data_IF_445706038052
#
_entry.id   IF_445706038052
#
_cell.length_a   1.000
_cell.length_b   1.000
_cell.length_c   1.000
_cell.angle_alpha   90.00
_cell.angle_beta   90.00
_cell.angle_gamma   90.00
#
_symmetry.space_group_name_H-M   'P 1'
#
loop_
_entity.id
_entity.type
_entity.pdbx_description
1 polymer ?
#
# COMPACT_ATOMS: atom_id res chain seq x y z
N UNK A 1 35.98 16.67 -56.43
CA UNK A 1 35.78 16.94 -55.46
C UNK A 1 35.08 15.49 -54.76
N UNK A 2 34.95 15.07 -53.40
CA UNK A 2 34.50 14.14 -53.06
C UNK A 2 32.51 14.18 -53.18
N UNK A 3 32.04 13.70 -53.07
CA UNK A 3 30.18 13.88 -53.57
C UNK A 3 29.78 13.98 -52.36
N UNK A 4 29.30 14.86 -51.37
CA UNK A 4 28.61 14.47 -50.29
C UNK A 4 27.03 13.56 -50.82
N UNK A 5 27.76 12.34 -49.46
CA UNK A 5 26.65 11.13 -49.64
C UNK A 5 26.35 11.16 -47.99
N UNK A 6 25.07 10.37 -48.03
CA UNK A 6 24.38 9.87 -46.53
C UNK A 6 23.85 8.39 -47.01
N UNK A 7 24.46 7.97 -45.86
CA UNK A 7 23.24 6.51 -45.60
C UNK A 7 22.51 6.18 -45.33
N UNK A 8 21.91 4.81 -44.99
CA UNK A 8 20.53 4.51 -44.30
C UNK A 8 20.77 4.78 -42.98
N UNK A 9 19.60 5.81 -42.42
CA UNK A 9 19.47 5.42 -41.22
C UNK A 9 18.71 4.41 -40.37
N UNK A 10 19.32 3.95 -39.54
CA UNK A 10 19.07 2.54 -38.42
C UNK A 10 18.87 2.55 -37.46
N UNK A 11 17.64 2.10 -36.38
CA UNK A 11 17.09 1.83 -35.47
C UNK A 11 16.13 1.16 -35.11
N UNK A 12 15.48 0.75 -34.43
CA UNK A 12 14.15 0.29 -33.90
C UNK A 12 12.92 1.43 -34.17
N UNK A 13 12.55 0.39 -35.12
CA UNK A 13 10.79 1.52 -35.53
C UNK A 13 9.74 1.45 -34.51
N UNK A 14 9.75 0.07 -33.90
CA UNK A 14 8.57 -0.21 -32.87
C UNK A 14 9.41 -0.45 -31.01
N UNK A 15 9.24 0.45 -30.60
CA UNK A 15 9.39 0.50 -29.25
C UNK A 15 8.17 -0.05 -28.51
N UNK A 16 9.22 -0.84 -27.23
CA UNK A 16 7.99 -0.30 -25.98
C UNK A 16 8.82 0.23 -24.86
N UNK A 17 8.20 0.93 -24.20
CA UNK A 17 8.56 1.81 -23.47
C UNK A 17 7.52 1.29 -21.78
N UNK A 18 8.27 0.92 -20.74
CA UNK A 18 7.83 0.79 -19.54
C UNK A 18 7.46 2.11 -19.02
N UNK A 19 6.15 2.79 -18.57
CA UNK A 19 5.68 3.61 -18.00
C UNK A 19 6.57 4.05 -16.46
N UNK A 20 6.78 5.09 -16.67
CA UNK A 20 7.81 5.94 -15.15
C UNK A 20 9.04 5.35 -15.70
N UNK A 21 9.42 5.22 -16.47
CA UNK A 21 10.89 5.60 -17.18
C UNK A 21 11.38 6.47 -17.72
N UNK A 22 12.44 7.39 -17.15
CA UNK A 22 13.12 8.40 -17.95
C UNK A 22 14.02 8.38 -18.57
N UNK A 23 14.98 7.15 -18.58
CA UNK A 23 16.49 6.83 -19.30
C UNK A 23 15.81 6.46 -21.28
N UNK A 24 17.07 6.79 -21.66
CA UNK A 24 17.21 6.17 -22.97
C UNK A 24 16.65 4.69 -23.43
N UNK A 25 15.62 4.93 -24.64
CA UNK A 25 15.24 3.66 -25.11
C UNK A 25 15.63 3.41 -26.05
N UNK A 26 15.92 4.09 -27.09
CA UNK A 26 16.79 3.58 -28.40
C UNK A 26 18.04 4.53 -28.52
N UNK A 27 18.96 3.71 -29.60
CA UNK A 27 20.16 4.30 -30.17
C UNK A 27 19.60 4.17 -31.80
N UNK A 28 19.91 5.77 -32.57
CA UNK A 28 19.83 5.68 -33.96
C UNK A 28 21.38 6.18 -34.62
N UNK A 29 20.77 5.38 -35.42
CA UNK A 29 22.48 4.99 -36.28
C UNK A 29 22.72 5.71 -37.55
N UNK A 30 23.20 6.33 -38.32
CA UNK A 30 23.36 6.79 -39.36
C UNK A 30 25.08 6.76 -40.04
N UNK A 31 25.05 6.19 -41.06
CA UNK A 31 26.82 6.15 -41.85
C UNK A 31 26.95 7.56 -42.73
N UNK A 32 27.82 8.10 -42.12
CA UNK A 32 28.13 9.13 -43.48
C UNK A 32 29.89 8.70 -43.50
N UNK A 33 29.83 8.47 -44.98
CA UNK A 33 31.38 8.14 -45.63
C UNK A 33 32.19 9.34 -45.31
N UNK A 34 31.75 10.63 -45.14
CA UNK A 34 32.73 11.69 -45.37
C UNK A 34 32.74 11.94 -43.51
N UNK A 35 31.92 11.18 -42.86
CA UNK A 35 32.31 11.57 -41.39
C UNK A 35 31.59 12.99 -40.85
N UNK A 36 31.18 13.79 -41.64
CA UNK A 36 30.91 14.96 -41.34
C UNK A 36 29.68 14.93 -39.89
N UNK A 37 29.29 16.15 -39.47
CA UNK A 37 28.41 16.18 -38.32
C UNK A 37 27.28 15.71 -38.33
N UNK A 38 26.58 15.22 -37.74
CA UNK A 38 25.19 15.02 -37.76
C UNK A 38 24.06 15.58 -37.03
N UNK A 39 23.30 16.33 -37.22
CA UNK A 39 22.09 17.02 -36.82
C UNK A 39 21.31 16.23 -36.59
N UNK A 40 20.14 15.48 -35.58
CA UNK A 40 19.37 14.72 -35.01
C UNK A 40 18.25 15.81 -34.63
N UNK A 41 16.71 15.58 -34.99
CA UNK A 41 15.94 16.16 -34.54
C UNK A 41 14.66 15.31 -35.17
N UNK A 42 13.44 15.63 -33.70
CA UNK A 42 12.05 14.79 -33.87
C UNK A 42 11.02 15.83 -34.20
N UNK A 43 9.95 14.83 -35.07
CA UNK A 43 8.81 15.90 -35.45
C UNK A 43 7.83 14.97 -35.26
N UNK A 44 6.91 15.19 -36.08
CA UNK A 44 5.37 14.15 -35.45
C UNK A 44 4.73 14.89 -34.31
N UNK A 45 3.45 13.90 -34.34
CA UNK A 45 1.99 14.28 -33.51
C UNK A 45 2.60 14.45 -31.81
N UNK A 46 3.74 13.38 -31.69
CA UNK A 46 3.72 13.05 -30.22
C UNK A 46 5.69 13.81 -29.72
N UNK A 47 6.27 14.14 -30.89
CA UNK A 47 7.28 14.45 -30.63
C UNK A 47 7.94 15.35 -29.66
N UNK A 48 6.98 16.15 -28.47
CA UNK A 48 7.58 16.85 -27.60
C UNK A 48 7.08 15.82 -26.47
N UNK A 49 6.56 15.03 -26.38
CA UNK A 49 6.87 13.96 -25.03
C UNK A 49 8.81 13.07 -25.31
N UNK A 50 9.19 13.47 -26.33
CA UNK A 50 10.33 12.49 -26.37
C UNK A 50 11.60 13.70 -26.93
N UNK A 51 13.05 13.61 -26.68
CA UNK A 51 14.26 13.77 -26.96
C UNK A 51 15.29 13.13 -27.51
N UNK A 52 15.59 13.46 -28.30
CA UNK A 52 16.63 12.53 -29.32
C UNK A 52 18.39 13.75 -29.43
N UNK A 53 19.11 13.58 -28.38
CA UNK A 53 20.64 14.01 -28.58
C UNK A 53 21.50 13.70 -29.61
N UNK A 54 22.60 14.44 -29.34
CA UNK A 54 23.53 14.23 -30.67
C UNK A 54 24.53 12.98 -30.84
N UNK A 55 23.69 11.97 -29.95
CA UNK A 55 24.30 10.54 -30.12
C UNK A 55 23.32 9.57 -30.74
N UNK A 56 22.53 10.59 -31.25
CA UNK A 56 21.14 9.57 -31.41
C UNK A 56 20.03 8.65 -30.55
N UNK A 57 20.14 9.05 -29.19
CA UNK A 57 19.64 8.80 -28.20
C UNK A 57 18.31 9.17 -27.68
N UNK A 58 17.57 8.25 -28.08
CA UNK A 58 16.05 8.83 -27.77
C UNK A 58 15.55 8.26 -26.71
N UNK A 59 15.18 9.65 -25.62
CA UNK A 59 14.66 9.19 -24.53
C UNK A 59 13.19 9.99 -24.31
N UNK A 60 12.32 9.83 -23.55
CA UNK A 60 11.28 10.70 -23.23
C UNK A 60 11.49 11.41 -22.29
N UNK A 61 10.73 13.25 -22.24
CA UNK A 61 10.88 14.21 -22.07
C UNK A 61 10.46 14.26 -20.24
N UNK A 62 10.10 13.07 -19.78
CA UNK A 62 9.26 13.30 -18.95
C UNK A 62 8.82 11.85 -18.27
N UNK A 63 8.32 11.31 -17.27
CA UNK A 63 7.99 10.33 -16.87
C UNK A 63 6.58 10.13 -17.60
N UNK A 64 5.95 8.97 -18.49
CA UNK A 64 5.23 8.59 -19.32
C UNK A 64 4.28 8.00 -18.66
N UNK A 65 2.65 7.80 -18.09
CA UNK A 65 1.83 7.48 -17.64
C UNK A 65 0.51 6.38 -18.49
N UNK A 66 0.74 5.40 -18.38
CA UNK A 66 -0.14 4.22 -18.76
C UNK A 66 -1.53 4.54 -18.67
N UNK A 67 -2.00 5.12 -17.43
CA UNK A 67 -3.56 5.40 -17.70
C UNK A 67 -3.53 7.07 -17.75
N UNK A 68 -2.89 7.71 -18.24
CA UNK A 68 -2.86 8.94 -18.94
C UNK A 68 -2.29 9.07 -19.74
N UNK A 69 -2.80 8.23 -21.16
CA UNK A 69 -1.48 7.79 -22.26
C UNK A 69 -0.85 9.23 -23.03
N UNK A 70 -1.44 10.78 -22.67
CA UNK A 70 -0.37 11.41 -23.72
C UNK A 70 0.17 11.80 -24.79
N UNK A 71 -0.26 10.56 -25.32
CA UNK A 71 -0.14 10.89 -27.04
C UNK A 71 -1.21 11.86 -27.58
N UNK A 72 -1.03 12.55 -28.55
CA UNK A 72 -2.02 13.27 -29.64
C UNK A 72 -3.34 12.19 -30.25
N UNK A 73 -3.47 10.87 -30.23
CA UNK A 73 -4.66 9.91 -30.50
C UNK A 73 -5.05 9.17 -29.11
N UNK A 74 -4.96 10.19 -27.97
CA UNK A 74 -5.04 9.54 -26.54
C UNK A 74 -5.29 7.98 -26.59
N UNK A 75 -4.03 7.35 -27.17
CA UNK A 75 -3.40 5.71 -27.13
C UNK A 75 -2.05 6.04 -25.99
N UNK A 76 -2.16 4.68 -26.18
CA UNK A 76 -1.02 4.60 -25.14
C UNK A 76 0.25 4.05 -26.11
N UNK A 77 0.30 4.74 -27.45
CA UNK A 77 1.44 4.89 -28.95
C UNK A 77 1.23 6.02 -28.90
N UNK A 78 2.88 6.26 -29.26
CA UNK A 78 3.18 7.90 -29.65
C UNK A 78 3.83 7.62 -31.06
N UNK A 79 3.77 8.42 -32.15
CA UNK A 79 3.91 8.42 -33.38
C UNK A 79 5.31 9.72 -33.37
N UNK A 80 6.19 9.28 -33.63
CA UNK A 80 7.23 10.16 -33.72
C UNK A 80 7.99 9.50 -35.47
N UNK A 81 9.05 10.87 -35.96
CA UNK A 81 9.11 11.10 -36.95
C UNK A 81 10.98 11.25 -36.27
N UNK A 82 12.10 10.50 -36.80
CA UNK A 82 13.11 11.10 -36.47
C UNK A 82 14.07 11.26 -37.50
N UNK A 83 14.98 12.69 -37.82
CA UNK A 83 15.70 12.85 -38.70
C UNK A 83 17.36 13.00 -38.35
N UNK A 84 17.93 12.66 -39.69
CA UNK A 84 18.99 12.81 -39.41
C UNK A 84 20.00 13.76 -40.69
N UNK A 85 20.04 14.48 -40.28
CA UNK A 85 21.36 15.76 -41.39
C UNK A 85 22.08 15.88 -40.94
N UNK A 86 22.84 15.65 -41.94
CA UNK A 86 24.39 16.12 -42.36
C UNK A 86 24.97 17.26 -42.45
N UNK A 87 25.86 17.81 -42.31
CA UNK A 87 26.99 19.10 -42.83
C UNK A 87 27.36 19.27 -43.82
N UNK A 88 27.08 18.37 -45.02
CA UNK A 88 27.29 18.53 -46.57
C UNK A 88 26.89 19.26 -47.26
N UNK A 89 27.84 19.67 -48.32
CA UNK A 89 27.30 20.40 -49.82
C UNK A 89 26.65 19.63 -50.90
N UNK A 90 26.38 19.51 -51.31
CA UNK A 90 24.52 20.08 -50.58
C UNK A 90 24.07 19.25 -49.09
N UNK A 91 23.55 19.72 -48.36
CA UNK A 91 23.16 18.92 -47.32
C UNK A 91 22.14 17.19 -47.60
N UNK A 92 22.19 16.60 -47.06
CA UNK A 92 21.31 15.37 -47.37
C UNK A 92 20.72 15.13 -45.62
N UNK A 93 19.19 14.45 -45.87
CA UNK A 93 19.12 13.97 -44.79
C UNK A 93 18.28 12.51 -45.05
N UNK A 94 17.61 12.08 -43.91
CA UNK A 94 17.03 10.47 -43.79
C UNK A 94 16.60 10.64 -42.41
N UNK A 95 14.93 10.26 -42.92
CA UNK A 95 13.95 9.97 -42.21
C UNK A 95 13.76 8.39 -41.56
N UNK A 96 13.36 7.99 -40.74
CA UNK A 96 12.30 7.31 -39.88
C UNK A 96 10.96 7.18 -38.75
N UNK A 97 9.84 6.71 -39.41
CA UNK A 97 8.89 7.03 -38.61
C UNK A 97 9.37 5.58 -37.56
N UNK A 98 8.78 6.32 -36.01
CA UNK A 98 8.63 5.18 -34.55
C UNK A 98 7.60 5.31 -34.24
N UNK A 99 7.14 4.34 -33.76
CA UNK A 99 6.04 4.13 -32.57
C UNK A 99 6.44 3.68 -31.96
N UNK A 100 6.36 4.46 -30.63
CA UNK A 100 6.62 4.07 -28.91
C UNK A 100 5.20 3.57 -28.49
N UNK A 101 4.91 2.29 -28.11
CA UNK A 101 4.11 1.67 -27.17
C UNK A 101 4.57 1.92 -25.28
N UNK A 102 3.67 2.41 -24.62
CA UNK A 102 3.79 2.79 -23.64
C UNK A 102 3.19 1.70 -22.88
N UNK A 103 3.88 0.34 -21.89
CA UNK A 103 3.52 -0.18 -21.50
C UNK A 103 3.11 -0.47 -19.71
N UNK A 104 2.36 -1.10 -19.36
CA UNK A 104 1.70 -0.82 -18.15
C UNK A 104 2.79 -1.26 -16.99
N UNK A 105 3.28 -0.80 -15.85
CA UNK A 105 4.02 -1.14 -15.10
C UNK A 105 3.25 -1.34 -13.51
N UNK A 106 2.34 -2.03 -12.82
CA UNK A 106 1.75 -2.28 -11.50
C UNK A 106 3.05 -0.97 -10.42
N UNK A 107 1.83 -0.02 -10.31
CA UNK A 107 1.49 1.29 -9.21
C UNK A 107 1.49 0.18 -8.31
N UNK A 108 1.64 0.99 -6.92
CA UNK A 108 1.03 0.78 -5.38
C UNK A 108 -0.45 1.37 -5.69
N UNK A 109 -1.30 0.79 -4.47
CA UNK A 109 -2.33 1.55 -4.45
C UNK A 109 -2.43 2.62 -3.86
N UNK A 110 -3.21 3.68 -4.20
CA UNK A 110 -3.41 5.31 -3.82
C UNK A 110 -4.58 5.25 -2.19
N UNK A 111 -4.09 6.22 -1.67
CA UNK A 111 -4.90 6.44 -0.09
C UNK A 111 -5.44 7.75 -0.28
N UNK A 112 -6.99 7.81 -0.43
CA UNK A 112 -7.34 8.98 0.55
C UNK A 112 -7.66 9.14 2.01
N UNK A 113 -7.50 10.60 2.31
CA UNK A 113 -7.82 10.64 4.15
C UNK A 113 -9.12 9.99 4.59
N UNK A 114 -8.65 8.82 5.37
CA UNK A 114 -10.11 8.37 5.91
C UNK A 114 -10.27 9.15 7.25
N UNK A 115 -11.64 9.85 7.23
CA UNK A 115 -11.58 10.56 8.29
C UNK A 115 -12.16 9.95 9.95
N UNK A 116 -11.79 10.68 10.50
CA UNK A 116 -11.59 10.20 12.23
C UNK A 116 -13.12 9.38 12.90
N UNK A 117 -13.25 8.96 13.27
CA UNK A 117 -14.46 9.10 13.79
C UNK A 117 -14.71 9.01 15.49
N UNK A 118 -16.05 10.07 16.19
CA UNK A 118 -16.31 10.05 17.30
C UNK A 118 -17.20 9.23 17.40
N UNK A 119 -17.22 8.47 18.16
CA UNK A 119 -18.75 7.72 19.02
C UNK A 119 -19.17 7.55 20.18
N UNK A 120 -20.36 7.11 20.44
CA UNK A 120 -20.78 6.70 21.97
C UNK A 120 -20.48 5.52 21.79
N UNK A 121 -20.52 5.10 23.55
CA UNK A 121 -20.33 3.75 23.81
C UNK A 121 -21.26 2.80 23.65
N UNK A 122 -22.47 3.12 23.32
CA UNK A 122 -23.86 2.84 23.47
C UNK A 122 -24.14 2.48 21.70
N UNK A 123 -23.91 3.63 21.03
CA UNK A 123 -24.18 3.81 19.82
C UNK A 123 -24.28 1.99 18.68
N UNK A 124 -24.31 2.39 17.62
CA UNK A 124 -24.47 1.09 16.68
C UNK A 124 -22.68 1.32 16.23
N UNK A 125 -22.28 0.39 15.48
CA UNK A 125 -21.18 0.30 14.66
C UNK A 125 -20.92 1.56 13.66
N UNK A 126 -19.77 1.65 13.60
CA UNK A 126 -19.44 2.85 12.04
C UNK A 126 -18.95 1.92 11.27
N UNK A 127 -19.75 2.09 10.33
CA UNK A 127 -19.38 1.12 9.07
C UNK A 127 -18.83 2.38 7.82
N UNK A 128 -17.29 1.55 7.73
CA UNK A 128 -16.65 2.44 6.18
C UNK A 128 -16.48 1.48 4.80
N UNK A 129 -16.37 2.10 3.84
CA UNK A 129 -16.51 1.37 2.63
C UNK A 129 -14.83 1.87 2.28
N UNK A 130 -14.31 1.12 2.31
CA UNK A 130 -12.80 1.78 2.05
C UNK A 130 -12.45 1.64 0.48
N UNK A 131 -13.37 1.22 -0.41
CA UNK A 131 -13.31 1.50 -1.90
C UNK A 131 -13.35 2.77 -2.01
N UNK A 132 -14.40 3.52 -1.12
CA UNK A 132 -14.21 4.77 -1.24
C UNK A 132 -12.91 5.67 -1.11
N UNK A 133 -11.58 5.32 -0.56
CA UNK A 133 -10.85 5.73 -0.15
C UNK A 133 -9.39 5.32 -1.00
N UNK A 134 -9.46 4.07 -0.94
CA UNK A 134 -8.24 3.22 -1.57
C UNK A 134 -8.96 3.84 -3.21
N UNK A 135 -7.58 3.95 -3.82
CA UNK A 135 -7.75 3.58 -5.93
C UNK A 135 -6.34 2.64 -5.46
N UNK A 136 -6.52 2.13 -6.95
CA UNK A 136 -5.50 1.59 -7.83
C UNK A 136 -5.10 2.42 -9.31
N UNK A 137 -3.72 2.74 -9.49
CA UNK A 137 -3.93 3.11 -10.61
C UNK A 137 -4.05 2.61 -11.55
N UNK A 138 -3.72 1.06 -11.97
CA UNK A 138 -3.83 0.41 -13.11
C UNK A 138 -5.30 -0.37 -12.75
N UNK A 139 -5.85 0.25 -11.95
CA UNK A 139 -7.23 -0.41 -11.92
C UNK A 139 -7.75 -1.47 -11.17
N UNK A 140 -6.35 -2.29 -10.70
CA UNK A 140 -6.41 -3.31 -9.57
C UNK A 140 -7.24 -4.09 -8.47
N UNK A 141 -7.76 -4.88 -8.30
CA UNK A 141 -8.58 -5.24 -7.27
C UNK A 141 -7.28 -5.39 -6.21
N UNK A 142 -8.26 -4.39 -5.07
CA UNK A 142 -7.49 -4.42 -3.98
C UNK A 142 -7.83 -5.30 -2.70
N UNK A 143 -7.11 -6.14 -2.09
CA UNK A 143 -7.08 -6.59 -0.68
C UNK A 143 -6.74 -5.95 0.90
N UNK A 144 -7.91 -6.25 1.65
CA UNK A 144 -7.47 -5.21 2.73
C UNK A 144 -6.96 -5.95 4.14
N UNK A 145 -6.15 -5.42 4.39
CA UNK A 145 -6.07 -5.81 5.92
C UNK A 145 -6.04 -4.80 7.11
N UNK A 146 -6.10 -5.16 8.24
CA UNK A 146 -5.99 -4.55 9.27
C UNK A 146 -4.65 -4.82 9.80
N UNK A 147 -3.75 -4.16 10.17
CA UNK A 147 -2.43 -4.10 11.24
C UNK A 147 -2.81 -3.35 12.75
N UNK A 148 -2.91 -3.73 14.12
CA UNK A 148 -1.77 -2.51 14.79
C UNK A 148 -2.88 -2.70 16.09
N UNK A 149 -2.12 -3.40 17.20
CA UNK A 149 -1.98 -3.53 18.48
C UNK A 149 -3.10 -3.21 19.58
N UNK A 150 -4.65 -3.00 18.79
CA UNK A 150 -5.84 -2.18 19.98
C UNK A 150 -6.87 -2.72 19.29
N UNK A 151 -6.93 -3.91 19.09
CA UNK A 151 -8.31 -4.93 19.91
C UNK A 151 -8.37 -4.66 21.16
N UNK A 152 -8.89 -3.49 21.81
CA UNK A 152 -8.70 -2.93 22.71
C UNK A 152 -10.22 -2.88 23.34
N UNK A 153 -9.94 -2.56 25.15
CA UNK A 153 -11.28 -2.28 25.58
C UNK A 153 -12.07 -1.05 25.15
N UNK A 154 -11.42 -0.46 24.13
CA UNK A 154 -12.15 0.50 23.62
C UNK A 154 -13.12 0.56 22.63
N UNK A 155 -12.09 -0.18 21.11
CA UNK A 155 -13.35 -0.88 20.26
C UNK A 155 -12.81 -2.02 19.30
N UNK A 156 -14.25 -2.53 18.63
CA UNK A 156 -13.26 -3.69 18.14
C UNK A 156 -13.91 -3.44 16.66
N UNK A 157 -12.60 -3.67 15.65
CA UNK A 157 -12.44 -3.82 14.33
C UNK A 157 -13.12 -4.92 13.61
N UNK A 158 -14.06 -5.15 12.63
CA UNK A 158 -14.21 -5.85 11.73
C UNK A 158 -14.46 -5.73 10.33
N UNK A 159 -14.07 -6.82 9.10
CA UNK A 159 -13.34 -6.49 7.31
C UNK A 159 -13.83 -7.49 7.20
N UNK A 160 -15.28 -6.98 6.14
CA UNK A 160 -15.95 -7.92 5.30
C UNK A 160 -15.80 -7.10 4.25
N UNK A 161 -15.11 -7.73 3.15
CA UNK A 161 -15.41 -7.28 2.10
C UNK A 161 -15.28 -6.00 1.57
N UNK A 162 -14.10 -5.72 2.08
CA UNK A 162 -13.49 -4.41 1.80
C UNK A 162 -14.44 -3.25 2.98
N UNK A 163 -15.78 -3.54 3.72
CA UNK A 163 -16.00 -2.68 4.60
C UNK A 163 -15.67 -2.96 6.12
N UNK A 164 -15.05 -2.36 6.53
CA UNK A 164 -14.65 -1.65 7.83
C UNK A 164 -15.49 -1.63 8.58
N UNK A 165 -15.94 -2.57 10.16
CA UNK A 165 -17.04 -2.39 10.70
C UNK A 165 -16.28 -1.87 12.01
N UNK A 166 -16.59 -0.98 13.02
CA UNK A 166 -16.17 -0.58 14.03
C UNK A 166 -17.38 -0.61 15.29
N UNK A 167 -17.30 -1.55 16.13
CA UNK A 167 -18.08 -1.71 17.76
C UNK A 167 -17.32 -1.08 18.32
N UNK A 168 -18.00 0.53 19.31
CA UNK A 168 -17.35 0.86 20.28
C UNK A 168 -17.94 -0.01 21.23
N UNK A 169 -16.59 0.04 22.74
CA UNK A 169 -16.20 -1.04 23.63
C UNK A 169 -16.75 -0.07 24.93
N UNK A 170 -15.79 0.90 24.93
CA UNK A 170 -15.15 1.48 26.63
C UNK A 170 -14.53 3.75 25.87
N UNK A 171 -15.13 3.86 26.53
CA UNK A 171 -14.59 5.25 26.30
C UNK A 171 -12.85 5.09 26.03
N UNK A 172 -12.07 6.15 25.35
CA UNK A 172 -10.83 6.08 25.02
C UNK A 172 -10.89 6.41 23.22
N UNK A 173 -9.46 6.88 23.26
CA UNK A 173 -9.28 7.13 21.90
C UNK A 173 -8.29 5.84 21.29
N UNK A 174 -8.33 5.79 20.07
CA UNK A 174 -7.82 4.74 19.43
C UNK A 174 -7.28 4.77 18.05
N UNK A 175 -6.12 4.36 17.87
CA UNK A 175 -5.88 4.50 16.18
C UNK A 175 -5.64 3.11 15.22
N UNK A 176 -5.96 2.42 13.83
CA UNK A 176 -5.51 1.10 13.64
C UNK A 176 -4.92 1.69 12.07
N UNK A 177 -4.33 0.63 11.73
CA UNK A 177 -3.62 0.94 10.45
C UNK A 177 -4.76 -0.10 9.47
N UNK A 178 -5.25 0.54 8.55
CA UNK A 178 -5.72 -0.14 7.04
C UNK A 178 -4.48 -0.38 6.11
N UNK A 179 -4.30 -2.04 5.68
CA UNK A 179 -3.38 -2.03 4.71
C UNK A 179 -4.19 -2.02 3.06
N UNK A 180 -4.41 -1.90 2.18
CA UNK A 180 -4.61 -2.48 0.74
C UNK A 180 -3.23 -2.52 0.34
N UNK A 181 -3.64 -4.09 -0.37
CA UNK A 181 -2.54 -4.52 -1.72
C UNK A 181 -3.40 -4.64 -2.44
N UNK A 182 -2.34 -4.72 -3.83
CA UNK A 182 -2.76 -4.76 -5.26
C UNK A 182 -2.55 -5.98 -5.76
N UNK A 183 -3.20 -6.42 -6.69
CA UNK A 183 -2.69 -8.06 -6.82
C UNK A 183 -1.39 -8.35 -7.31
N UNK A 184 -0.19 -7.26 -7.52
CA UNK A 184 0.72 -7.47 -7.54
C UNK A 184 2.02 -7.00 -6.74
N UNK A 185 0.95 -7.33 -5.20
CA UNK A 185 1.73 -7.23 -4.05
C UNK A 185 1.98 -6.14 -3.33
N UNK A 186 2.15 -4.71 -4.04
CA UNK A 186 2.21 -3.22 -3.51
C UNK A 186 0.46 -2.64 -2.86
N UNK A 187 1.47 -1.97 -1.63
CA UNK A 187 0.36 -1.82 -0.58
C UNK A 187 0.63 -0.30 -0.29
N UNK A 188 -0.58 0.05 0.31
CA UNK A 188 -0.74 1.22 0.80
C UNK A 188 -0.90 1.10 1.95
N UNK A 189 -0.71 2.09 2.93
CA UNK A 189 -0.83 2.13 4.55
C UNK A 189 -1.62 3.38 5.13
N UNK A 190 -2.82 3.49 5.85
CA UNK A 190 -3.12 4.86 6.43
C UNK A 190 -3.77 4.17 7.83
N UNK A 191 -4.18 5.06 8.79
CA UNK A 191 -4.73 4.82 9.85
C UNK A 191 -6.25 5.39 10.21
N UNK A 192 -6.42 5.09 10.48
CA UNK A 192 -8.07 5.71 10.95
C UNK A 192 -7.97 5.79 12.38
N UNK A 193 -8.50 7.33 13.14
CA UNK A 193 -8.57 7.74 14.21
C UNK A 193 -9.94 7.12 15.11
N UNK A 194 -10.55 6.98 16.12
CA UNK A 194 -11.44 6.23 16.82
C UNK A 194 -11.30 7.24 17.97
N UNK A 195 -12.61 8.01 18.64
CA UNK A 195 -12.60 8.14 19.95
C UNK A 195 -14.25 7.66 20.57
N UNK A 196 -14.47 6.99 21.50
CA UNK A 196 -15.57 6.59 22.04
C UNK A 196 -15.59 7.29 23.30
N UNK A 197 -16.89 7.74 23.61
CA UNK A 197 -17.10 8.46 24.54
C UNK A 197 -17.85 7.83 25.52
N UNK A 198 -17.94 7.65 26.79
CA UNK A 198 -19.21 6.72 27.76
C UNK A 198 -20.29 7.76 27.97
N UNK A 199 -21.41 7.52 27.26
CA UNK A 199 -22.87 8.36 27.92
C UNK A 199 -22.85 8.81 29.35
N UNK A 200 -23.33 10.00 29.39
CA UNK A 200 -23.18 10.51 30.85
C UNK A 200 -24.25 9.84 31.66
N UNK A 201 -23.18 9.90 32.79
CA UNK A 201 -24.16 8.91 34.03
C UNK A 201 -26.00 9.38 34.24
N UNK A 202 -27.05 8.37 33.77
CA UNK A 202 -27.82 8.82 34.09
C UNK A 202 -28.28 8.71 35.61
N UNK A 203 -28.84 9.98 35.70
CA UNK A 203 -28.86 10.24 37.17
C UNK A 203 -29.41 9.75 38.09
N UNK A 204 -29.16 8.90 39.13
CA UNK A 204 -29.47 7.70 40.26
C UNK A 204 -30.68 8.39 40.72
N UNK A 205 -32.08 8.06 40.35
CA UNK A 205 -33.03 8.59 41.58
C UNK A 205 -32.53 8.59 43.04
N UNK A 206 -32.27 10.57 43.24
CA UNK A 206 -32.53 9.70 44.83
C UNK A 206 -33.39 8.93 45.54
N UNK A 207 -32.75 8.38 46.50
CA UNK A 207 -33.51 7.49 47.11
C UNK A 207 -34.91 7.85 47.64
N UNK A 208 -35.72 7.14 47.43
CA UNK A 208 -37.21 7.80 47.58
C UNK A 208 -37.10 7.82 49.21
N UNK A 209 -37.41 9.40 49.51
CA UNK A 209 -37.81 9.87 50.57
C UNK A 209 -39.11 9.08 50.99
N UNK A 210 -39.09 8.19 52.24
CA UNK A 210 -40.23 7.90 52.67
C UNK A 210 -40.89 8.58 53.76
N UNK A 211 -41.58 9.94 53.12
CA UNK A 211 -42.53 11.31 54.17
C UNK A 211 -43.26 10.32 55.16
N UNK A 212 -43.40 9.72 55.85
CA UNK A 212 -44.23 9.22 56.48
C UNK A 212 -45.54 9.74 56.56
N UNK A 213 -46.51 9.13 55.60
CA UNK A 213 -47.58 9.68 55.62
C UNK A 213 -48.59 10.04 56.97
N UNK A 214 -48.76 11.15 57.30
CA UNK A 214 -49.90 11.76 58.44
C UNK A 214 -50.91 11.07 58.58
N UNK A 215 -51.52 9.98 59.47
CA UNK A 215 -52.48 9.02 59.54
C UNK A 215 -53.59 10.01 59.78
N UNK A 216 -54.47 10.43 58.36
CA UNK A 216 -55.52 11.20 59.18
C UNK A 216 -56.87 9.95 59.72
N UNK A 217 -57.24 10.91 60.19
CA UNK A 217 -58.13 10.01 61.21
C UNK A 217 -59.62 10.44 60.45
N UNK A 218 -60.51 9.66 59.70
CA UNK A 218 -61.67 9.32 59.16
C UNK A 218 -62.53 10.11 59.54
N UNK A 219 -63.17 11.52 58.79
CA UNK A 219 -63.98 12.16 58.83
C UNK A 219 -65.24 11.38 58.34
N UNK A 220 -66.31 11.55 58.25
CA UNK A 220 -67.62 10.84 58.04
C UNK A 220 -67.60 11.14 56.69
N UNK A 221 -67.98 10.44 55.35
CA UNK A 221 -68.00 10.07 54.31
C UNK A 221 -69.43 10.38 54.09
N UNK A 222 -69.86 11.08 53.49
CA UNK A 222 -71.39 11.51 52.69
C UNK A 222 -71.23 10.71 51.34
N UNK A 223 -72.40 9.63 51.11
CA UNK A 223 -72.12 9.48 50.35
C UNK A 223 -72.91 9.81 49.18
N UNK A 224 -71.92 10.11 48.32
CA UNK A 224 -72.55 10.48 46.38
C UNK A 224 -73.00 9.43 45.67
N UNK A 225 -73.65 9.00 45.12
CA UNK A 225 -74.10 8.22 44.01
C UNK A 225 -72.95 8.78 42.70
N UNK A 226 -72.15 7.69 42.90
CA UNK A 226 -71.09 7.64 41.38
C UNK A 226 -71.50 7.00 40.18
N UNK A 227 -71.60 8.00 39.08
CA UNK A 227 -72.15 7.61 37.89
C UNK A 227 -71.47 6.23 37.15
N UNK A 228 -72.57 4.62 36.61
CA UNK A 228 -71.86 3.71 36.20
C UNK A 228 -71.27 4.35 34.86
N UNK A 229 -69.80 3.76 34.69
CA UNK A 229 -69.20 3.76 33.46
C UNK A 229 -69.55 2.96 32.55
N UNK A 230 -70.53 3.34 31.31
CA UNK A 230 -70.83 2.52 30.22
C UNK A 230 -69.71 2.14 29.56
N UNK A 231 -69.27 1.63 29.04
CA UNK A 231 -68.33 0.53 28.16
C UNK A 231 -69.14 0.96 26.96
N UNK A 232 -67.87 1.32 26.48
CA UNK A 232 -68.15 1.34 24.57
C UNK A 232 -67.70 0.40 24.31
N UNK A 233 -68.59 -0.34 23.50
CA UNK A 233 -68.37 -2.00 22.45
C UNK A 233 -67.22 -1.68 22.01
N UNK A 234 -66.42 -3.17 22.14
CA UNK A 234 -65.25 -3.29 21.19
C UNK A 234 -66.02 -4.04 19.84
N UNK A 235 -65.17 -3.07 18.91
CA UNK A 235 -65.67 -3.25 17.32
C UNK A 235 -64.58 -3.99 16.99
N UNK A 236 -64.98 -5.64 17.35
CA UNK A 236 -63.97 -6.59 16.26
C UNK A 236 -63.61 -5.80 15.15
N UNK A 237 -62.34 -5.95 14.90
CA UNK A 237 -61.95 -5.82 13.76
C UNK A 237 -61.20 -6.94 13.01
N UNK A 238 -62.04 -7.76 12.40
CA UNK A 238 -61.25 -8.80 11.89
C UNK A 238 -59.86 -8.77 10.90
N UNK A 239 -59.13 -9.22 11.32
CA UNK A 239 -57.43 -9.73 11.07
C UNK A 239 -57.77 -9.84 9.08
N UNK A 240 -57.25 -8.70 8.42
CA UNK A 240 -56.73 -9.03 6.91
C UNK A 240 -55.86 -10.22 6.84
N UNK A 241 -56.12 -10.74 5.74
CA UNK A 241 -55.64 -12.41 5.66
C UNK A 241 -54.48 -12.22 5.16
N UNK A 242 -53.48 -12.70 6.05
CA UNK A 242 -52.08 -12.65 6.07
C UNK A 242 -52.22 -13.17 4.28
N UNK A 243 -51.21 -13.24 3.57
CA UNK A 243 -50.86 -13.61 2.25
C UNK A 243 -50.34 -14.65 2.25
N UNK A 244 -50.28 -15.79 2.13
CA UNK A 244 -49.94 -17.73 1.89
C UNK A 244 -48.86 -17.62 0.90
N UNK A 245 -47.50 -17.19 1.20
CA UNK A 245 -46.51 -17.00 0.33
C UNK A 245 -46.36 -18.42 -0.62
N UNK A 246 -46.59 -18.84 -1.66
CA UNK A 246 -46.63 -20.14 -2.50
C UNK A 246 -44.84 -20.48 -2.54
N UNK A 247 -45.10 -21.69 -1.88
CA UNK A 247 -43.46 -22.25 -1.85
C UNK A 247 -42.49 -22.09 -2.61
N UNK A 248 -41.60 -21.98 -3.07
CA UNK A 248 -40.43 -22.06 -3.52
C UNK A 248 -40.05 -23.50 -3.96
N UNK A 249 -39.58 -23.44 -5.89
CA UNK A 249 -39.35 -24.90 -5.86
C UNK A 249 -38.36 -25.49 -5.75
N UNK A 250 -37.98 -26.60 -5.36
CA UNK A 250 -36.74 -27.30 -5.31
C UNK A 250 -35.72 -26.84 -6.27
N UNK A 251 -34.64 -26.69 -5.54
CA UNK A 251 -33.23 -26.44 -6.00
C UNK A 251 -33.15 -27.79 -6.68
N UNK A 252 -32.85 -27.88 -8.24
CA UNK A 252 -32.45 -28.72 -9.20
C UNK A 252 -30.29 -28.69 -8.74
N UNK A 253 -30.18 -29.95 -8.21
CA UNK A 253 -29.11 -30.25 -8.26
C UNK A 253 -28.22 -30.15 -9.55
N UNK A 254 -27.81 -29.62 -9.78
CA UNK A 254 -27.11 -29.62 -11.46
C UNK A 254 -25.42 -29.84 -10.96
N UNK A 255 -25.89 -31.36 -11.55
CA UNK A 255 -24.49 -32.27 -11.36
C UNK A 255 -23.10 -31.84 -12.52
N UNK A 256 -22.28 -31.13 -12.23
CA UNK A 256 -21.30 -31.08 -13.12
C UNK A 256 -20.16 -31.44 -12.56
N UNK A 257 -19.27 -33.07 -12.93
CA UNK A 257 -18.36 -33.61 -12.74
C UNK A 257 -17.62 -32.93 -13.87
N UNK A 258 -16.25 -33.22 -13.34
CA UNK A 258 -14.77 -33.48 -13.87
C UNK A 258 -14.46 -31.69 -14.06
N UNK A 259 -12.69 -31.86 -13.33
CA UNK A 259 -11.88 -32.34 -13.99
C UNK A 259 -10.54 -31.92 -12.50
N UNK A 260 -9.85 -32.83 -11.86
CA UNK A 260 -8.65 -32.60 -11.58
C UNK A 260 -7.49 -31.87 -12.38
N UNK A 261 -7.14 -31.18 -12.38
CA UNK A 261 -5.39 -30.79 -12.76
C UNK A 261 -4.85 -30.05 -11.46
N UNK A 262 -3.96 -31.04 -10.91
CA UNK A 262 -2.48 -31.26 -10.44
C UNK A 262 -1.74 -29.41 -11.00
N UNK A 263 -1.99 -28.64 -9.97
CA UNK A 263 -0.78 -27.65 -9.57
C UNK A 263 0.40 -27.95 -8.54
N UNK A 264 1.55 -27.77 -8.73
CA UNK A 264 2.00 -27.81 -7.45
C UNK A 264 1.75 -27.24 -5.96
N UNK A 265 2.55 -27.63 -4.92
CA UNK A 265 2.34 -26.91 -3.58
C UNK A 265 3.14 -25.75 -3.09
N UNK A 266 2.72 -24.85 -3.34
CA UNK A 266 3.51 -23.31 -2.62
C UNK A 266 3.68 -23.78 -1.36
N UNK A 267 5.06 -24.02 -0.90
CA UNK A 267 5.24 -24.14 1.08
C UNK A 267 4.44 -23.10 1.51
N UNK A 268 3.39 -23.11 2.39
CA UNK A 268 2.84 -22.14 3.14
C UNK A 268 4.06 -22.04 4.79
N UNK A 269 4.46 -20.62 4.45
CA UNK A 269 5.29 -20.20 5.52
C UNK A 269 4.46 -20.35 6.67
N UNK A 270 3.84 -20.38 7.80
CA UNK A 270 3.17 -20.47 8.69
C UNK A 270 4.08 -19.90 9.78
N UNK A 271 4.08 -18.96 10.43
CA UNK A 271 4.84 -17.88 11.68
C UNK A 271 4.18 -17.53 12.52
N UNK A 272 3.86 -18.71 13.23
CA UNK A 272 3.11 -18.63 14.78
C UNK A 272 4.40 -18.18 15.92
N UNK A 273 3.54 -17.06 16.28
CA UNK A 273 4.67 -16.21 17.31
C UNK A 273 3.63 -16.57 19.00
N UNK A 274 4.22 -17.68 19.36
CA UNK A 274 3.72 -18.13 20.56
C UNK A 274 4.28 -16.93 22.04
N UNK A 275 3.87 -16.23 22.74
CA UNK A 275 5.02 -15.66 23.86
C UNK A 275 4.68 -16.48 25.29
N UNK A 276 5.56 -17.05 25.71
CA UNK A 276 5.37 -17.81 27.12
C UNK A 276 5.89 -16.67 28.14
N UNK A 277 5.25 -16.43 29.49
CA UNK A 277 5.98 -15.58 30.58
C UNK A 277 6.88 -16.52 31.27
N UNK A 278 8.63 -15.95 30.64
CA UNK A 278 9.52 -15.94 31.53
C UNK A 278 9.68 -15.86 33.01
N UNK A 279 8.90 -16.15 34.07
CA UNK A 279 9.11 -15.81 35.72
C UNK A 279 10.30 -16.69 36.25
N UNK A 280 11.72 -15.60 36.48
CA UNK A 280 12.73 -16.33 37.34
C UNK A 280 13.41 -14.57 38.16
N UNK A 281 13.97 -14.57 39.69
CA UNK A 281 14.04 -13.19 39.78
C UNK A 281 15.64 -13.00 39.67
N UNK A 282 15.89 -11.75 39.49
CA UNK A 282 17.43 -11.64 39.17
C UNK A 282 18.22 -11.57 40.40
N UNK A 283 19.45 -12.60 40.28
CA UNK A 283 20.17 -11.92 41.36
C UNK A 283 21.15 -10.88 40.95
N UNK A 284 21.76 -10.25 41.74
CA UNK A 284 22.08 -8.94 41.42
C UNK A 284 24.06 -9.46 41.29
N UNK A 285 24.32 -9.13 40.15
CA UNK A 285 25.79 -9.42 40.24
C UNK A 285 26.44 -7.75 39.78
N UNK A 286 27.41 -7.57 40.83
CA UNK A 286 28.57 -5.98 40.57
C UNK A 286 29.44 -5.99 39.50
N UNK A 287 29.21 -4.89 39.39
CA UNK A 287 29.89 -4.49 38.04
C UNK A 287 31.88 -4.08 38.54
N UNK A 288 32.83 -4.80 37.50
CA UNK A 288 34.40 -4.66 38.12
C UNK A 288 34.55 -3.22 37.21
N UNK A 289 35.27 -2.34 37.79
CA UNK A 289 35.79 -0.85 37.42
C UNK A 289 36.22 -0.95 36.07
N UNK A 290 36.28 0.25 35.23
CA UNK A 290 36.86 0.27 33.75
C UNK A 290 38.08 0.56 33.66
N UNK A 291 38.56 0.43 32.47
CA UNK A 291 39.94 0.25 32.40
C UNK A 291 40.34 1.68 31.48
N UNK A 292 41.71 2.22 32.05
CA UNK A 292 42.37 2.96 31.17
C UNK A 292 42.86 3.33 30.07
N UNK A 293 43.13 4.54 29.26
CA UNK A 293 43.22 4.48 28.16
C UNK A 293 44.89 4.35 28.01
N UNK A 294 45.58 3.75 26.91
CA UNK A 294 47.11 3.73 26.92
C UNK A 294 47.58 4.72 26.28
N UNK A 295 48.96 5.33 25.86
CA UNK A 295 49.87 6.79 25.60
C UNK A 295 50.31 6.15 24.23
N UNK A 296 50.70 7.53 23.51
CA UNK A 296 51.32 7.09 22.23
C UNK A 296 52.03 6.92 21.65
N UNK A 297 52.28 6.25 20.81
CA UNK A 297 53.81 6.05 20.82
C UNK A 297 54.64 7.17 19.26
N UNK A 298 55.75 7.89 19.53
CA UNK A 298 56.92 8.10 19.33
C UNK A 298 56.94 8.12 17.71
N UNK A 299 57.06 9.10 16.54
CA UNK A 299 57.35 8.70 15.31
C UNK A 299 58.65 9.83 14.97
N UNK A 300 59.72 9.28 14.89
CA UNK A 300 60.73 9.82 14.23
C UNK A 300 60.81 10.46 12.62
N UNK A 301 61.05 11.34 12.31
CA UNK A 301 61.82 12.44 11.54
C UNK A 301 62.29 11.54 10.53
N UNK A 302 61.93 11.82 9.09
CA UNK A 302 63.27 12.12 7.82
C UNK A 302 62.77 13.12 6.97
N UNK A 303 63.67 14.39 7.01
CA UNK A 303 63.06 15.49 6.15
C UNK A 303 63.66 15.17 4.42
N UNK A 304 62.68 15.82 3.43
CA UNK A 304 63.44 16.92 2.30
C UNK A 304 62.62 17.05 1.16
N UNK A 305 62.06 18.75 1.35
CA UNK A 305 62.38 19.32 0.45
C UNK A 305 61.24 19.55 -0.88
N UNK A 306 60.10 20.87 -1.09
CA UNK A 306 60.52 21.24 -2.40
C UNK A 306 59.14 21.04 -2.68
N UNK A 307 58.55 22.45 -3.10
CA UNK A 307 57.55 23.54 -4.10
C UNK A 307 56.18 22.52 -3.86
N UNK A 308 55.37 23.74 -3.89
CA UNK A 308 54.44 25.04 -4.37
C UNK A 308 52.79 23.87 -5.26
N UNK A 309 51.72 23.71 -4.13
CA UNK A 309 50.61 24.30 -5.05
C UNK A 309 50.18 23.31 -6.44
N UNK A 310 49.18 22.53 -6.11
CA UNK A 310 47.96 22.91 -6.59
C UNK A 310 46.95 22.06 -6.12
N UNK A 311 45.73 22.62 -6.01
CA UNK A 311 44.81 21.92 -5.51
C UNK A 311 44.38 20.02 -6.66
N UNK A 312 43.61 19.30 -5.96
CA UNK A 312 43.79 18.00 -6.78
C UNK A 312 42.50 17.89 -7.16
N UNK A 313 42.26 17.56 -8.67
CA UNK A 313 41.10 17.01 -9.29
C UNK A 313 40.94 15.63 -8.95
N UNK A 314 40.54 14.60 -9.36
CA UNK A 314 39.78 13.13 -8.88
C UNK A 314 40.13 12.30 -9.85
N UNK A 315 40.71 11.09 -9.90
CA UNK A 315 40.89 9.91 -10.80
C UNK A 315 40.99 8.52 -10.34
N UNK A 316 40.80 7.32 -10.74
CA UNK A 316 39.47 6.91 -10.95
C UNK A 316 39.21 5.40 -10.37
N UNK A 317 38.18 4.93 -11.21
CA UNK A 317 37.94 3.53 -11.01
C UNK A 317 37.56 2.12 -10.22
N UNK A 318 36.53 1.81 -9.80
CA UNK A 318 35.90 1.13 -10.77
C UNK A 318 36.16 -0.33 -10.44
N UNK A 319 34.94 -0.80 -10.27
CA UNK A 319 34.55 -2.29 -10.20
C UNK A 319 33.25 -2.57 -10.32
N UNK A 320 32.85 -2.86 -11.68
CA UNK A 320 31.96 -3.88 -12.36
C UNK A 320 31.48 -5.13 -11.13
N UNK A 321 29.81 -4.68 -11.23
CA UNK A 321 29.17 -6.04 -11.34
C UNK A 321 27.76 -5.87 -11.28
N UNK A 322 27.40 -6.54 -12.51
CA UNK A 322 26.32 -6.51 -12.95
C UNK A 322 25.16 -7.66 -12.10
N UNK A 323 23.85 -7.52 -11.70
CA UNK A 323 23.11 -8.38 -11.49
C UNK A 323 22.23 -7.56 -10.19
N UNK A 324 21.26 -7.36 -10.59
CA UNK A 324 19.89 -7.73 -10.01
C UNK A 324 19.90 -7.26 -8.28
N UNK A 325 18.94 -6.14 -8.30
CA UNK A 325 17.78 -6.15 -7.22
C UNK A 325 18.30 -6.57 -5.85
N UNK A 326 18.56 -5.40 -4.68
CA UNK A 326 18.64 -5.41 -3.45
C UNK A 326 18.04 -4.25 -2.93
N UNK A 327 17.11 -3.37 -3.29
CA UNK A 327 17.11 -2.20 -2.40
C UNK A 327 15.79 -1.79 -2.03
N UNK A 328 15.12 -3.06 -0.87
CA UNK A 328 13.95 -2.42 -0.34
C UNK A 328 13.75 -2.92 1.47
N UNK A 329 14.46 -3.49 2.18
CA UNK A 329 14.63 -4.49 2.88
C UNK A 329 15.20 -3.06 4.08
N UNK A 330 15.68 -2.35 3.78
CA UNK A 330 16.65 -1.24 4.30
C UNK A 330 16.09 -0.39 5.55
N UNK A 331 14.43 -0.05 5.44
CA UNK A 331 13.49 1.02 5.57
C UNK A 331 12.78 0.40 6.87
N UNK A 332 12.65 -0.60 6.82
CA UNK A 332 12.03 -1.34 7.91
C UNK A 332 12.32 -1.51 9.24
N UNK A 333 13.73 -1.70 9.38
CA UNK A 333 14.93 -1.81 10.40
C UNK A 333 15.39 -0.69 10.79
N UNK A 334 14.47 0.65 10.73
CA UNK A 334 15.30 1.83 11.08
C UNK A 334 14.17 2.27 11.84
N UNK A 335 12.69 1.74 12.06
CA UNK A 335 11.61 2.40 12.66
C UNK A 335 11.40 1.74 13.71
N UNK A 336 11.65 0.64 13.90
CA UNK A 336 11.81 0.22 15.45
C UNK A 336 13.18 0.55 16.63
N UNK A 337 13.64 1.50 16.17
CA UNK A 337 14.91 2.31 17.46
C UNK A 337 14.56 3.37 17.63
N UNK A 338 13.29 3.63 18.50
CA UNK A 338 13.00 4.95 19.12
C UNK A 338 11.98 5.10 19.90
N UNK A 339 11.71 3.58 20.56
CA UNK A 339 11.23 4.34 21.96
C UNK A 339 11.67 2.53 23.24
N UNK A 340 12.85 3.43 23.58
CA UNK A 340 13.20 2.54 24.88
C UNK A 340 11.99 2.51 26.02
N UNK A 341 12.25 1.52 26.58
CA UNK A 341 11.98 0.94 28.14
C UNK A 341 11.96 -0.77 27.73
N UNK A 342 12.55 -0.76 28.39
CA UNK A 342 13.13 -2.19 28.84
C UNK A 342 11.98 -3.43 28.53
N UNK A 343 12.94 -4.64 28.66
CA UNK A 343 12.15 -6.35 29.27
C UNK A 343 12.21 -7.53 28.54
N UNK A 344 11.99 -7.24 27.08
CA UNK A 344 11.38 -8.32 26.50
C UNK A 344 12.66 -8.71 25.39
N UNK A 345 13.61 -10.28 25.59
CA UNK A 345 14.64 -11.03 24.48
C UNK A 345 13.76 -11.61 23.74
N UNK A 346 13.51 -11.13 22.23
CA UNK A 346 13.26 -11.91 21.34
C UNK A 346 14.19 -13.39 20.81
N UNK A 347 13.43 -14.15 20.97
CA UNK A 347 14.55 -15.59 20.51
C UNK A 347 13.85 -16.08 18.99
N UNK A 348 14.29 -16.27 18.46
CA UNK A 348 14.02 -16.92 17.29
C UNK A 348 14.23 -18.24 16.93
N UNK A 349 13.32 -18.97 17.03
CA UNK A 349 13.25 -20.20 16.53
C UNK A 349 13.28 -20.68 15.16
N UNK A 350 14.11 -21.12 14.06
CA UNK A 350 13.46 -21.49 12.88
C UNK A 350 13.51 -23.22 13.37
N UNK A 351 11.88 -23.84 13.14
CA UNK A 351 11.78 -25.30 13.07
C UNK A 351 12.23 -25.60 11.48
N UNK A 352 12.69 -25.76 11.32
CA UNK A 352 12.78 -26.63 9.50
C UNK A 352 11.86 -28.11 9.99
N UNK A 353 10.78 -28.14 9.03
CA UNK A 353 10.52 -29.47 8.87
C UNK A 353 10.94 -30.17 7.20
N UNK A 354 11.56 -31.20 7.51
CA UNK A 354 12.29 -31.44 6.29
C UNK A 354 11.47 -32.66 6.06
N UNK A 355 10.20 -33.14 5.49
CA UNK A 355 8.74 -33.80 4.77
C UNK A 355 9.77 -34.49 3.66
N UNK A 356 10.80 -36.17 4.45
CA UNK A 356 11.32 -36.74 3.56
C UNK A 356 9.83 -37.72 2.96
N UNK A 357 9.30 -37.63 2.12
CA UNK A 357 8.72 -38.25 1.12
C UNK A 357 9.50 -39.96 0.87
N UNK A 358 9.06 -40.81 1.19
CA UNK A 358 9.52 -41.74 1.02
C UNK A 358 9.20 -42.65 -0.34
N UNK A 359 10.26 -43.70 -1.43
CA UNK A 359 9.97 -43.65 -2.78
C UNK A 359 9.11 -44.85 -3.05
N UNK A 360 8.13 -44.55 -3.76
CA UNK A 360 6.79 -44.88 -3.81
C UNK A 360 8.35 -46.31 -4.97
N UNK A 361 8.46 -47.70 -4.54
CA UNK A 361 8.15 -49.06 -5.41
C UNK A 361 7.15 -49.43 -5.86
N UNK A 362 7.37 -49.32 -7.48
CA UNK A 362 5.59 -49.51 -8.14
C UNK A 362 6.32 -51.52 -8.21
N UNK A 363 5.07 -52.18 -8.33
CA UNK A 363 4.70 -53.12 -8.80
C UNK A 363 3.49 -53.20 -9.50
#
# INVERSE_FOLDING_TARGET
MQVNELGELSGNTELALPENNVAAIAQYEIEDPEKGTITWSLSGPDAEAFTIDEQGNLSPTAALDFENPGSSEDSNVHSLKITATDDGDPELSADMDVSVTITNVNEAPLVDEIPGVDLDSDEQPWLVDLNMYFSDPDGDSLEYDFTGQNITDVALAHLVGGTLSIDPVSGGDVSFYVVATDSGDLSAVTSVSVSVTEPEPVPTPAPAVTVPVPVSTPALAVVVPVPTPTVPETVIVEPEPVPTFAPLPPLVEQKIRNQTQETDPVSKVIVVFALEPVDEPMAEVSLPPAAEPAPPQKVSQVDEDAAVGHSPAPLPASLDSSGGGITVWMIILLAMIAVGTAGYGVRMFVIHRLSTNPPRHGW
#
